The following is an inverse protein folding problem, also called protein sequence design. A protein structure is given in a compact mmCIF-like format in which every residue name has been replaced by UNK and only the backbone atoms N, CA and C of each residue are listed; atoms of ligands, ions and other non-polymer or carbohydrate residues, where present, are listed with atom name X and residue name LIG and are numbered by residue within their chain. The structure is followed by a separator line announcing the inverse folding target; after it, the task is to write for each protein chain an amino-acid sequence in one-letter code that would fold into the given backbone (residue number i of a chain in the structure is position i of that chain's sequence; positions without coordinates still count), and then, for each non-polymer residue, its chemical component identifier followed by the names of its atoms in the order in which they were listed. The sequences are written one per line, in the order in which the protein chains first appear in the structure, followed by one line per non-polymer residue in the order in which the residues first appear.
data_IF_151075294770
#
_entry.id   IF_151075294770
#
_cell.length_a   1.000
_cell.length_b   1.000
_cell.length_c   1.000
_cell.angle_alpha   90.00
_cell.angle_beta   90.00
_cell.angle_gamma   90.00
#
_symmetry.space_group_name_H-M   'P 1'
#
loop_
_entity.id
_entity.type
_entity.pdbx_description
1 polymer ?
#
# COMPACT_ATOMS: atom_id res chain seq x y z
N UNK A 1 -2.59 -1.74 -14.07
CA UNK A 1 -1.93 -2.78 -13.71
C UNK A 1 -1.96 -2.15 -12.40
N UNK A 2 -2.43 -3.37 -11.10
CA UNK A 2 -2.33 -2.90 -9.79
C UNK A 2 -0.80 -2.67 -9.56
N UNK A 3 -0.32 -2.07 -8.67
CA UNK A 3 0.93 -1.86 -8.15
C UNK A 3 1.21 -1.16 -6.90
N UNK A 4 1.82 -1.08 -6.13
CA UNK A 4 2.53 -0.68 -4.93
C UNK A 4 3.97 -0.38 -4.63
N UNK A 5 4.13 0.70 -3.44
CA UNK A 5 5.54 0.69 -3.35
C UNK A 5 6.00 1.51 -2.19
N UNK A 6 6.93 0.51 -1.41
CA UNK A 6 7.19 0.50 0.34
C UNK A 6 8.30 1.43 -0.09
N UNK A 7 8.39 2.10 1.03
CA UNK A 7 9.79 2.65 2.01
C UNK A 7 10.38 1.65 2.65
N UNK A 8 11.66 1.06 1.39
CA UNK A 8 12.10 0.20 2.42
C UNK A 8 13.46 0.87 3.21
N UNK A 9 13.73 1.85 3.70
CA UNK A 9 14.44 2.91 4.62
C UNK A 9 13.99 2.75 5.69
N UNK A 10 12.28 2.66 5.97
CA UNK A 10 11.53 2.47 7.24
C UNK A 10 11.30 1.14 7.70
N UNK A 11 11.62 0.99 9.29
CA UNK A 11 11.08 -0.40 9.97
C UNK A 11 9.81 -0.94 9.34
N UNK A 12 9.92 -2.14 8.98
CA UNK A 12 7.90 -2.82 8.87
C UNK A 12 7.50 -2.47 7.00
N UNK A 13 9.26 -1.97 6.25
CA UNK A 13 8.13 -1.55 4.94
C UNK A 13 7.26 -0.97 4.83
N UNK A 14 6.66 -0.05 5.28
CA UNK A 14 4.84 1.00 4.79
C UNK A 14 4.97 0.45 3.35
N UNK A 15 3.73 0.88 2.88
CA UNK A 15 3.28 0.94 1.83
C UNK A 15 3.27 2.86 2.23
N UNK A 16 4.32 3.50 1.28
CA UNK A 16 4.59 5.18 0.46
C UNK A 16 3.75 5.15 -0.52
N UNK A 17 3.56 4.48 -1.22
CA UNK A 17 2.71 4.60 -2.59
C UNK A 17 1.84 3.71 -3.13
N UNK A 18 0.23 3.43 -3.17
CA UNK A 18 -0.48 2.64 -3.79
C UNK A 18 -1.36 3.03 -5.21
N UNK A 19 -1.19 2.48 -6.16
CA UNK A 19 -1.69 3.13 -7.15
C UNK A 19 -3.51 2.97 -7.48
N UNK A 20 -4.16 3.52 -7.61
CA UNK A 20 -5.66 3.76 -7.85
C UNK A 20 -6.29 2.08 -8.25
N UNK A 21 -5.75 1.90 -9.07
CA UNK A 21 -5.76 0.13 -9.56
C UNK A 21 -5.73 -0.77 -8.42
N UNK A 22 -4.93 -0.38 -7.72
CA UNK A 22 -4.59 -1.16 -6.87
C UNK A 22 -5.93 -1.24 -5.58
N UNK A 23 -5.91 0.06 -5.04
CA UNK A 23 -7.12 0.55 -4.12
C UNK A 23 -8.50 -0.56 -4.64
N UNK A 24 -8.85 -0.28 -5.58
CA UNK A 24 -10.04 -0.31 -6.59
C UNK A 24 -9.83 -2.08 -6.61
N UNK A 25 -8.82 -2.76 -6.64
CA UNK A 25 -9.08 -4.24 -7.33
C UNK A 25 -9.10 -4.93 -5.35
N UNK A 26 -8.61 -3.81 -4.21
CA UNK A 26 -8.73 -4.56 -3.16
C UNK A 26 -9.77 -4.08 -2.18
N UNK A 27 -10.82 -2.76 -2.69
CA UNK A 27 -11.49 -2.20 -1.94
C UNK A 27 -11.16 -1.45 -1.06
N UNK A 28 -10.01 -1.28 -0.91
CA UNK A 28 -9.35 -0.46 0.38
C UNK A 28 -9.24 0.78 0.09
N UNK A 29 -9.35 1.56 1.18
CA UNK A 29 -9.26 3.22 1.05
C UNK A 29 -7.96 3.48 1.31
N UNK A 30 -7.54 4.63 0.67
CA UNK A 30 -6.15 5.22 0.49
C UNK A 30 -5.13 4.99 2.37
N UNK A 31 -6.17 5.84 2.92
CA UNK A 31 -5.97 6.07 4.28
C UNK A 31 -5.66 4.56 5.23
N UNK A 32 -6.55 3.71 4.52
CA UNK A 32 -6.39 1.89 5.00
C UNK A 32 -5.17 1.16 4.67
N UNK A 33 -4.66 2.40 3.56
CA UNK A 33 -2.88 1.08 2.74
C UNK A 33 -2.17 1.81 3.27
N UNK A 34 -2.35 3.65 3.04
CA UNK A 34 -0.43 3.96 2.86
C UNK A 34 -0.17 4.24 4.70
N UNK A 35 1.16 4.15 4.99
CA UNK A 35 1.67 3.76 5.86
C UNK A 35 1.92 2.34 6.88
N UNK A 36 1.08 1.58 6.20
CA UNK A 36 0.93 0.00 6.80
C UNK A 36 1.56 -0.85 5.73
N UNK A 37 2.37 -2.05 6.28
CA UNK A 37 2.90 -2.86 5.52
C UNK A 37 1.63 -4.03 4.84
N UNK A 38 2.03 -4.16 3.61
CA UNK A 38 1.64 -5.16 3.10
C UNK A 38 0.77 -6.42 3.66
N UNK A 39 0.93 -6.82 4.50
CA UNK A 39 0.63 -8.49 5.48
C UNK A 39 -0.49 -7.53 6.18
N UNK A 40 -1.02 -6.85 5.84
CA UNK A 40 -2.43 -6.47 6.43
C UNK A 40 -3.53 -7.22 5.79
N UNK A 41 -3.56 -7.42 4.21
CA UNK A 41 -4.18 -7.62 3.02
C UNK A 41 -4.39 -9.36 3.69
#
# INVERSE_FOLDING_TARGET
MPMVVNDARKPDLPIGLAYRSFLELTGCAAGEVLGRNCRFL
#
